data_IF_114662613122
#
_entry.id   IF_114662613122
#
_cell.length_a   1.000
_cell.length_b   1.000
_cell.length_c   1.000
_cell.angle_alpha   90.00
_cell.angle_beta   90.00
_cell.angle_gamma   90.00
#
_symmetry.space_group_name_H-M   'P 1'
#
loop_
_entity.id
_entity.type
_entity.pdbx_description
1 polymer ?
#
# COMPACT_ATOMS: atom_id res chain seq x y z
N UNK A 1 64.22 -3.09 -18.25
CA UNK A 1 63.02 -1.82 -18.69
C UNK A 1 62.00 -2.47 -19.60
N UNK A 2 61.04 -2.81 -19.33
CA UNK A 2 59.79 -2.89 -19.96
C UNK A 2 58.86 -4.34 -19.72
N UNK A 3 58.10 -3.60 -18.39
CA UNK A 3 57.06 -4.60 -18.24
C UNK A 3 55.56 -4.03 -18.90
N UNK A 4 54.78 -4.63 -19.74
CA UNK A 4 53.92 -4.47 -20.50
C UNK A 4 52.95 -5.60 -19.43
N UNK A 5 52.01 -4.57 -18.69
CA UNK A 5 50.96 -5.01 -17.98
C UNK A 5 49.99 -4.39 -18.54
N UNK A 6 49.83 -4.46 -20.05
CA UNK A 6 48.42 -4.13 -20.60
C UNK A 6 47.23 -4.62 -19.97
N UNK A 7 46.44 -3.37 -19.75
CA UNK A 7 45.25 -3.61 -19.31
C UNK A 7 44.00 -4.47 -19.81
N UNK A 8 43.49 -5.71 -19.40
CA UNK A 8 42.15 -5.95 -19.94
C UNK A 8 40.97 -5.26 -19.18
N UNK A 9 40.94 -4.29 -20.59
CA UNK A 9 39.23 -3.53 -20.36
C UNK A 9 38.03 -4.13 -20.59
N UNK A 10 37.28 -4.61 -19.48
CA UNK A 10 36.02 -5.99 -20.02
C UNK A 10 35.00 -4.54 -19.80
N UNK A 11 34.70 -4.52 -21.33
CA UNK A 11 33.50 -4.14 -21.71
C UNK A 11 32.37 -5.06 -21.58
N UNK A 12 31.46 -4.98 -20.78
CA UNK A 12 30.72 -5.46 -20.69
C UNK A 12 29.81 -5.03 -21.71
N UNK A 13 29.18 -5.72 -22.51
CA UNK A 13 28.15 -5.59 -23.54
C UNK A 13 26.80 -5.84 -23.08
N UNK A 14 26.50 -4.39 -22.62
CA UNK A 14 24.87 -4.35 -22.09
C UNK A 14 23.93 -3.74 -23.53
N UNK A 15 23.36 -5.86 -23.80
CA UNK A 15 22.31 -6.03 -25.51
C UNK A 15 20.87 -4.53 -24.98
N UNK A 16 21.45 -3.50 -26.14
CA UNK A 16 19.49 -2.76 -25.89
C UNK A 16 18.70 -3.70 -26.04
N UNK A 17 18.52 -4.34 -26.74
CA UNK A 17 17.66 -5.00 -26.69
C UNK A 17 17.01 -6.28 -25.72
N UNK A 18 17.79 -6.89 -25.38
CA UNK A 18 17.72 -7.55 -24.36
C UNK A 18 17.02 -6.35 -23.05
N UNK A 19 17.62 -5.16 -23.06
CA UNK A 19 17.17 -4.33 -21.52
C UNK A 19 15.79 -4.43 -22.22
N UNK A 20 15.17 -4.01 -23.38
CA UNK A 20 13.68 -3.28 -23.72
C UNK A 20 13.32 -4.87 -23.94
N UNK A 21 13.21 -6.29 -23.90
CA UNK A 21 12.86 -6.75 -23.75
C UNK A 21 12.05 -7.33 -21.85
N UNK A 22 13.40 -7.28 -21.47
CA UNK A 22 12.84 -7.20 -19.80
C UNK A 22 12.12 -6.11 -19.39
N UNK A 23 12.36 -5.16 -19.65
CA UNK A 23 11.66 -3.75 -19.19
C UNK A 23 9.76 -4.23 -19.83
N UNK A 24 10.07 -4.22 -20.77
CA UNK A 24 8.23 -5.21 -21.43
C UNK A 24 7.70 -5.98 -20.63
N UNK A 25 8.74 -6.73 -20.27
CA UNK A 25 8.43 -8.18 -19.27
C UNK A 25 7.72 -8.02 -18.42
N UNK A 26 8.45 -7.09 -17.67
CA UNK A 26 8.29 -6.22 -16.26
C UNK A 26 7.16 -5.51 -16.31
N UNK A 27 6.68 -4.57 -17.10
CA UNK A 27 5.71 -3.76 -17.11
C UNK A 27 4.39 -4.77 -17.28
N UNK A 28 4.63 -5.74 -18.33
CA UNK A 28 3.43 -6.77 -18.71
C UNK A 28 3.02 -7.93 -16.67
N UNK A 29 4.11 -8.40 -16.58
CA UNK A 29 3.85 -9.10 -15.04
C UNK A 29 3.10 -8.39 -13.96
N UNK A 30 3.69 -7.00 -13.67
CA UNK A 30 3.48 -5.88 -13.14
C UNK A 30 1.72 -5.57 -13.16
N UNK A 31 1.68 -5.18 -14.22
CA UNK A 31 -0.07 -5.24 -14.35
C UNK A 31 -0.75 -6.37 -14.30
N UNK A 32 -0.30 -7.72 -14.49
CA UNK A 32 -0.63 -8.71 -14.11
C UNK A 32 -0.81 -9.51 -12.77
N UNK A 33 -0.19 -8.85 -12.04
CA UNK A 33 0.32 -8.50 -10.40
C UNK A 33 -0.88 -7.81 -9.94
N UNK A 34 -1.09 -6.27 -10.33
CA UNK A 34 -2.09 -5.45 -9.74
C UNK A 34 -3.53 -6.11 -10.15
N UNK A 35 -3.82 -6.79 -11.27
CA UNK A 35 -4.94 -7.52 -11.52
C UNK A 35 -5.10 -8.74 -10.75
N UNK A 36 -4.22 -9.14 -10.30
CA UNK A 36 -4.40 -10.67 -9.69
C UNK A 36 -4.58 -9.96 -7.71
N UNK A 37 -4.20 -8.73 -7.75
CA UNK A 37 -4.34 -8.41 -6.56
C UNK A 37 -5.99 -7.53 -5.94
N UNK A 38 -5.93 -7.01 -7.40
CA UNK A 38 -7.62 -6.33 -7.02
C UNK A 38 -8.79 -7.99 -6.98
N UNK A 39 -8.76 -8.60 -7.31
CA UNK A 39 -9.54 -10.24 -7.07
C UNK A 39 -9.00 -10.90 -6.04
N UNK A 40 -7.96 -10.21 -5.51
CA UNK A 40 -7.72 -10.93 -4.37
C UNK A 40 -6.63 -11.95 -4.41
N UNK A 41 -6.22 -12.66 -5.19
CA UNK A 41 -5.39 -13.69 -5.57
C UNK A 41 -3.83 -13.34 -5.41
N UNK A 42 -3.61 -13.33 -4.07
CA UNK A 42 -2.52 -13.05 -3.33
C UNK A 42 -1.22 -13.24 -3.64
N UNK A 43 -1.48 -14.78 -4.15
CA UNK A 43 -0.68 -15.92 -4.21
C UNK A 43 0.06 -15.65 -5.82
N UNK A 44 -0.84 -15.58 -7.09
CA UNK A 44 -0.73 -15.26 -8.30
C UNK A 44 0.25 -13.89 -8.33
N UNK A 45 -0.73 -12.81 -7.78
CA UNK A 45 0.13 -11.80 -7.47
C UNK A 45 1.63 -11.26 -6.93
N UNK A 46 1.86 -12.03 -6.03
CA UNK A 46 3.22 -12.62 -5.51
C UNK A 46 3.89 -13.23 -6.32
N UNK A 47 3.43 -14.08 -7.63
CA UNK A 47 4.57 -14.83 -8.28
C UNK A 47 4.37 -14.21 -9.63
N UNK A 48 3.74 -12.62 -9.89
CA UNK A 48 4.22 -11.87 -11.24
C UNK A 48 4.71 -10.69 -10.83
N UNK A 49 4.63 -10.37 -9.22
CA UNK A 49 5.42 -9.34 -8.94
C UNK A 49 6.67 -9.76 -8.58
N UNK A 50 7.00 -10.77 -8.46
CA UNK A 50 8.49 -11.20 -8.12
C UNK A 50 9.19 -11.62 -9.70
N UNK A 51 8.08 -11.64 -10.23
CA UNK A 51 8.66 -12.05 -12.25
C UNK A 51 9.59 -10.36 -12.38
N UNK A 52 8.37 -9.57 -12.16
CA UNK A 52 8.52 -8.28 -12.43
C UNK A 52 9.44 -7.79 -12.05
N UNK A 53 9.95 -7.87 -10.72
CA UNK A 53 11.28 -7.62 -10.53
C UNK A 53 12.53 -7.76 -10.55
N UNK A 54 12.94 -9.64 -10.64
CA UNK A 54 13.52 -9.65 -11.39
C UNK A 54 14.39 -9.43 -12.31
N UNK A 55 13.20 -8.78 -13.63
CA UNK A 55 13.35 -8.24 -14.78
C UNK A 55 13.54 -6.75 -14.99
N UNK A 56 12.92 -5.95 -13.96
CA UNK A 56 13.10 -4.90 -13.83
C UNK A 56 13.45 -4.34 -12.42
N UNK A 57 14.39 -4.59 -11.25
CA UNK A 57 14.33 -4.15 -10.06
C UNK A 57 13.93 -2.29 -9.84
N UNK A 58 14.65 -1.71 -10.81
CA UNK A 58 14.67 -0.41 -10.87
C UNK A 58 13.55 0.29 -11.20
N UNK A 59 12.43 -0.78 -11.41
CA UNK A 59 11.11 0.12 -11.99
C UNK A 59 10.16 0.64 -10.61
N UNK A 60 9.20 1.60 -10.44
CA UNK A 60 8.96 1.98 -9.51
C UNK A 60 7.44 1.68 -9.85
N UNK A 61 6.88 1.37 -10.79
CA UNK A 61 5.74 0.80 -10.83
C UNK A 61 5.63 -0.24 -10.08
N UNK A 62 7.29 -1.44 -10.45
CA UNK A 62 7.17 -2.60 -9.37
C UNK A 62 7.08 -2.48 -8.14
N UNK A 63 7.90 -1.10 -7.80
CA UNK A 63 8.17 -1.20 -6.33
C UNK A 63 6.76 -0.79 -5.52
N UNK A 64 5.74 0.01 -6.49
CA UNK A 64 4.63 -0.05 -5.94
C UNK A 64 3.87 -0.81 -5.49
N UNK A 65 3.12 -1.68 -6.72
CA UNK A 65 2.64 -2.82 -6.92
C UNK A 65 3.52 -3.64 -5.85
N UNK A 66 4.24 -3.98 -5.05
CA UNK A 66 5.02 -5.26 -4.35
C UNK A 66 4.51 -4.33 -2.82
N UNK A 67 4.65 -2.89 -2.38
CA UNK A 67 4.19 -2.42 -1.35
C UNK A 67 2.79 -2.92 -1.33
N UNK A 68 1.79 -2.77 -2.11
CA UNK A 68 0.16 -2.99 -2.31
C UNK A 68 -0.01 -4.45 -1.70
N UNK A 69 0.48 -5.10 -2.82
CA UNK A 69 0.82 -6.56 -2.05
C UNK A 69 1.41 -6.94 -0.97
N UNK A 70 2.29 -6.47 -0.20
CA UNK A 70 2.45 -6.85 1.28
C UNK A 70 1.48 -5.81 2.07
N UNK A 71 0.94 -4.88 2.17
CA UNK A 71 -0.22 -3.97 2.49
C UNK A 71 -1.27 -5.41 2.86
N UNK A 72 -1.25 -5.93 1.48
CA UNK A 72 -2.48 -7.13 1.73
C UNK A 72 -2.36 -8.56 2.35
N UNK A 73 -0.94 -8.57 2.32
CA UNK A 73 -0.14 -9.60 3.32
C UNK A 73 -0.06 -9.65 4.10
N UNK A 74 -0.17 -7.81 5.50
CA UNK A 74 -0.12 -7.44 6.71
C UNK A 74 1.62 -8.23 6.88
N UNK A 75 2.07 -7.52 6.08
CA UNK A 75 3.71 -7.24 6.18
C UNK A 75 4.08 -5.83 5.85
N UNK A 76 3.79 -5.05 7.11
CA UNK A 76 4.25 -3.69 7.21
C UNK A 76 5.94 -3.00 6.53
N UNK A 77 6.64 -3.78 7.46
CA UNK A 77 8.25 -3.88 7.13
C UNK A 77 8.20 -3.80 5.71
N UNK A 78 7.60 -4.71 5.08
CA UNK A 78 8.01 -4.71 3.56
C UNK A 78 7.46 -4.15 2.59
N UNK A 79 6.40 -3.40 3.38
CA UNK A 79 5.12 -2.59 2.32
C UNK A 79 5.97 -1.01 2.26
N UNK A 80 6.69 -0.77 3.57
CA UNK A 80 7.17 0.76 3.84
C UNK A 80 8.15 0.88 3.18
N UNK A 81 9.14 -0.55 2.81
CA UNK A 81 10.58 -0.54 2.10
C UNK A 81 10.15 -0.13 0.99
N UNK A 82 9.05 -0.74 0.38
CA UNK A 82 8.80 -1.11 -0.65
C UNK A 82 8.11 0.25 -1.88
N UNK A 83 7.36 0.56 -0.69
CA UNK A 83 7.08 2.16 -1.12
C UNK A 83 8.63 3.29 -0.74
N UNK A 84 9.14 3.47 -0.29
CA UNK A 84 10.55 3.82 0.05
C UNK A 84 10.87 3.84 -1.33
N UNK A 85 11.26 2.85 -2.13
CA UNK A 85 12.13 2.26 -3.03
C UNK A 85 11.35 2.89 -4.33
N UNK A 86 9.95 2.66 -4.12
CA UNK A 86 9.20 3.62 -5.10
C UNK A 86 9.50 4.82 -5.38
N UNK A 87 9.42 5.68 -4.26
CA UNK A 87 9.88 6.92 -4.14
C UNK A 87 11.15 7.26 -4.31
N UNK A 88 12.34 6.83 -3.76
CA UNK A 88 13.27 6.80 -4.30
C UNK A 88 13.74 6.95 -5.95
N UNK A 89 12.97 6.20 -6.54
CA UNK A 89 13.16 5.99 -7.76
C UNK A 89 12.72 7.63 -8.48
N UNK A 90 11.07 7.37 -7.98
CA UNK A 90 10.39 8.52 -8.94
C UNK A 90 10.03 9.71 -7.55
N UNK A 91 10.68 10.61 -6.97
CA UNK A 91 10.27 11.27 -6.10
C UNK A 91 9.57 12.48 -6.38
N UNK A 92 9.37 12.53 -7.20
CA UNK A 92 7.89 13.74 -7.16
C UNK A 92 7.38 13.25 -8.33
N UNK A 93 7.03 11.99 -8.55
CA UNK A 93 6.00 11.58 -9.32
C UNK A 93 4.15 11.53 -7.54
N UNK A 94 3.56 12.42 -8.47
CA UNK A 94 2.55 12.32 -7.69
C UNK A 94 1.61 11.06 -7.15
N UNK A 95 1.67 10.03 -8.48
CA UNK A 95 1.10 8.84 -7.99
C UNK A 95 1.65 8.03 -6.75
N UNK A 96 2.60 7.48 -6.61
CA UNK A 96 3.70 7.22 -5.49
C UNK A 96 3.83 7.73 -4.26
N UNK A 97 3.83 9.40 -4.20
CA UNK A 97 3.62 9.96 -2.79
C UNK A 97 2.06 9.89 -2.29
N UNK A 98 1.38 9.39 -3.40
CA UNK A 98 -0.14 9.60 -3.01
C UNK A 98 -0.30 8.17 -2.45
N UNK A 99 -0.11 7.35 -3.21
CA UNK A 99 0.12 5.69 -2.66
C UNK A 99 0.58 5.57 -0.59
N UNK A 100 1.52 5.89 -1.02
CA UNK A 100 2.16 5.71 0.22
C UNK A 100 1.52 6.54 1.53
N UNK A 101 0.99 7.76 1.08
CA UNK A 101 0.75 8.85 1.73
C UNK A 101 -0.55 8.20 2.79
N UNK A 102 -1.25 7.23 1.23
CA UNK A 102 -2.52 6.28 2.04
C UNK A 102 -2.74 5.17 2.99
N UNK A 103 -1.21 4.43 2.87
CA UNK A 103 -0.50 3.24 3.34
C UNK A 103 -0.20 4.24 4.68
N UNK A 104 0.30 4.93 4.92
CA UNK A 104 0.66 5.94 5.92
C UNK A 104 -0.07 6.16 7.13
N UNK A 105 -1.26 6.77 6.46
CA UNK A 105 -2.65 7.08 6.91
C UNK A 105 -3.66 5.64 7.42
N UNK A 106 -3.34 4.39 6.70
CA UNK A 106 -4.06 2.89 6.79
C UNK A 106 -3.79 2.71 8.37
N UNK A 107 -1.86 2.61 8.48
CA UNK A 107 -1.09 2.72 9.18
C UNK A 107 -0.68 2.90 10.64
N UNK A 108 -1.39 4.36 10.58
CA UNK A 108 -1.45 5.21 11.78
C UNK A 108 -0.19 5.77 11.85
N UNK A 109 0.20 6.30 10.55
CA UNK A 109 1.62 7.35 10.50
C UNK A 109 0.91 8.26 9.68
N UNK A 110 0.17 9.04 10.30
CA UNK A 110 -0.74 10.27 10.21
C UNK A 110 -0.01 11.44 9.89
N UNK A 111 0.56 12.23 10.27
CA UNK A 111 1.48 13.13 9.94
C UNK A 111 2.41 13.03 8.73
N UNK A 112 2.93 11.77 8.92
CA UNK A 112 3.62 11.31 7.50
C UNK A 112 2.94 10.97 6.21
N UNK A 113 1.73 10.39 6.41
CA UNK A 113 0.79 10.44 5.23
C UNK A 113 0.62 12.03 4.93
N UNK A 114 -0.19 12.61 5.96
CA UNK A 114 -0.26 14.42 5.20
C UNK A 114 0.71 14.55 4.60
N UNK A 115 1.73 14.79 5.18
CA UNK A 115 3.15 15.57 4.54
C UNK A 115 3.07 15.12 3.33
N UNK A 116 2.68 13.50 2.86
CA UNK A 116 3.35 12.85 1.29
C UNK A 116 1.61 13.74 0.33
N UNK A 117 0.60 13.95 0.66
CA UNK A 117 -0.38 14.29 0.12
C UNK A 117 -0.82 15.85 -0.29
N UNK A 118 0.49 16.34 0.92
CA UNK A 118 0.76 18.26 0.33
C UNK A 118 1.61 17.90 -0.67
N UNK A 119 2.55 16.94 -0.68
CA UNK A 119 3.83 16.78 -1.42
C UNK A 119 3.07 16.60 -2.84
N UNK A 120 2.78 15.56 -3.04
CA UNK A 120 2.07 15.68 -4.31
C UNK A 120 0.75 16.24 -4.72
N UNK A 121 -0.14 17.17 -4.13
CA UNK A 121 -0.91 18.20 -4.22
C UNK A 121 0.17 19.50 -5.20
N UNK A 122 1.20 19.68 -4.80
CA UNK A 122 2.46 20.79 -5.63
C UNK A 122 2.43 20.24 -7.09
N UNK A 123 1.79 19.05 -7.53
CA UNK A 123 2.04 18.96 -8.96
C UNK A 123 0.64 19.70 -9.72
N UNK A 124 0.29 20.81 -10.10
CA UNK A 124 -0.71 21.25 -11.05
C UNK A 124 -1.69 20.50 -11.73
N UNK A 125 -1.03 19.49 -12.05
CA UNK A 125 -1.37 18.82 -13.27
C UNK A 125 -1.58 16.69 -12.66
N UNK A 126 -1.25 17.21 -11.31
CA UNK A 126 -2.13 16.05 -10.75
C UNK A 126 -4.01 15.90 -10.39
N UNK A 127 -4.74 15.52 -11.18
CA UNK A 127 -6.08 15.53 -10.96
C UNK A 127 -6.86 14.33 -10.48
N UNK A 128 -6.02 13.81 -9.24
CA UNK A 128 -6.85 12.33 -8.89
C UNK A 128 -7.74 13.12 -8.02
N UNK A 129 -9.18 12.18 -8.31
CA UNK A 129 -10.50 12.73 -7.75
C UNK A 129 -10.22 12.96 -5.88
N UNK A 130 -9.21 12.41 -5.63
CA UNK A 130 -8.92 12.56 -4.62
C UNK A 130 -7.71 14.11 -4.31
N UNK A 131 -8.49 15.28 -4.92
CA UNK A 131 -7.43 16.96 -4.17
C UNK A 131 -6.98 16.74 -2.59
N UNK A 132 -5.93 17.27 -2.72
CA UNK A 132 -5.06 17.77 -1.65
C UNK A 132 -6.54 17.97 -0.51
N UNK A 133 -7.69 18.89 -0.74
CA UNK A 133 -8.80 18.94 -0.11
C UNK A 133 -9.61 18.01 0.29
N UNK A 134 -10.03 17.22 -0.39
CA UNK A 134 -11.05 15.72 -0.30
C UNK A 134 -10.33 15.02 0.47
N UNK A 135 -8.83 14.41 0.37
CA UNK A 135 -8.31 13.33 1.04
C UNK A 135 -7.74 13.81 2.23
N UNK A 136 -7.90 15.19 2.68
CA UNK A 136 -7.38 15.63 3.75
C UNK A 136 -8.35 15.60 4.92
N UNK A 137 -10.08 15.04 4.64
CA UNK A 137 -11.20 15.29 5.04
C UNK A 137 -11.19 14.03 5.58
N UNK A 138 -10.92 12.43 4.73
CA UNK A 138 -11.79 11.26 4.85
C UNK A 138 -11.17 10.27 5.43
N UNK A 139 -9.62 10.05 5.65
CA UNK A 139 -8.98 8.94 6.19
C UNK A 139 -8.08 9.74 7.19
N UNK A 140 -6.91 10.48 6.72
CA UNK A 140 -6.10 11.16 7.73
C UNK A 140 -6.96 12.22 8.69
N UNK A 141 -7.56 13.02 8.07
CA UNK A 141 -8.08 14.00 8.92
C UNK A 141 -8.94 13.35 10.20
N UNK A 142 -9.58 12.53 9.96
CA UNK A 142 -10.45 11.51 11.14
C UNK A 142 -9.61 11.25 12.35
N UNK A 143 -8.38 11.23 12.28
CA UNK A 143 -7.23 10.91 12.98
C UNK A 143 -6.18 11.54 13.70
N UNK A 144 -6.42 12.82 12.91
CA UNK A 144 -5.12 14.20 13.73
C UNK A 144 -6.62 14.83 14.22
N UNK A 145 -7.87 15.29 13.90
CA UNK A 145 -8.37 15.45 14.73
C UNK A 145 -8.65 14.78 16.02
N UNK A 146 -8.74 13.62 16.55
CA UNK A 146 -9.14 13.09 17.62
C UNK A 146 -7.69 12.21 17.42
N UNK A 147 -6.85 12.27 17.74
CA UNK A 147 -5.51 11.97 19.00
C UNK A 147 -5.84 10.26 19.02
N UNK A 148 -5.10 8.93 18.63
CA UNK A 148 -5.83 8.29 20.11
C UNK A 148 -5.92 7.99 21.00
N UNK A 149 -6.83 8.01 22.04
CA UNK A 149 -6.43 8.87 23.22
C UNK A 149 -5.55 7.43 23.78
N UNK A 150 -4.47 7.83 24.37
CA UNK A 150 -3.56 7.03 25.04
C UNK A 150 -4.17 5.51 25.82
N UNK A 151 -4.85 4.61 25.41
CA UNK A 151 -5.71 3.58 26.43
C UNK A 151 -7.03 2.86 25.48
N UNK A 152 -6.86 2.93 23.76
CA UNK A 152 -7.92 2.39 23.48
C UNK A 152 -7.23 1.27 22.33
N UNK A 153 -6.42 0.68 22.67
CA UNK A 153 -6.21 -0.15 21.76
C UNK A 153 -6.81 -1.93 22.52
N UNK A 154 -7.75 -2.29 21.66
CA UNK A 154 -8.86 -3.09 21.37
C UNK A 154 -10.05 -2.93 22.59
N UNK A 155 -10.84 -2.59 21.32
CA UNK A 155 -12.62 -3.00 21.38
C UNK A 155 -13.31 -2.64 20.23
N UNK A 156 -12.73 -3.84 19.68
CA UNK A 156 -13.77 -3.87 18.34
C UNK A 156 -14.13 -5.79 18.64
N UNK A 157 -14.59 -5.90 19.48
CA UNK A 157 -14.81 -7.27 19.77
C UNK A 157 -15.94 -7.70 20.66
N UNK A 158 -16.62 -6.57 21.75
CA UNK A 158 -17.94 -6.40 22.60
C UNK A 158 -18.95 -6.10 22.22
N UNK A 159 -19.44 -5.33 20.87
CA UNK A 159 -20.72 -4.88 20.91
C UNK A 159 -21.45 -5.47 19.50
N UNK A 160 -21.28 -7.30 19.09
CA UNK A 160 -22.16 -7.86 18.85
C UNK A 160 -23.08 -8.65 19.55
N UNK A 161 -22.40 -9.05 20.45
CA UNK A 161 -23.00 -10.41 21.06
C UNK A 161 -24.18 -9.75 22.38
N UNK A 162 -24.28 -8.16 22.49
CA UNK A 162 -25.52 -7.45 23.85
C UNK A 162 -26.52 -7.51 22.80
N UNK A 163 -26.77 -7.27 21.52
CA UNK A 163 -28.09 -6.87 20.63
C UNK A 163 -28.86 -8.38 20.33
N UNK A 164 -28.47 -9.60 20.64
CA UNK A 164 -29.21 -10.71 20.94
C UNK A 164 -29.49 -10.87 22.54
N UNK A 165 -29.30 -10.27 23.29
CA UNK A 165 -29.78 -10.71 24.45
C UNK A 165 -31.05 -9.76 25.54
N UNK A 166 -31.39 -8.45 23.99
CA UNK A 166 -32.66 -7.96 24.28
C UNK A 166 -33.95 -8.10 23.80
N UNK A 167 -33.95 -9.57 23.11
CA UNK A 167 -35.23 -10.04 21.66
C UNK A 167 -35.79 -11.39 22.42
N UNK A 168 -35.46 -12.03 23.97
CA UNK A 168 -35.34 -13.07 24.26
C UNK A 168 -35.90 -13.21 25.65
N UNK A 169 -36.49 -12.27 26.42
CA UNK A 169 -37.31 -13.15 26.98
C UNK A 169 -38.64 -11.80 27.55
N UNK A 170 -40.06 -11.93 27.59
CA UNK A 170 -40.90 -11.24 28.36
C UNK A 170 -41.74 -12.57 28.74
N UNK A 171 -41.27 -13.89 30.25
CA UNK A 171 -41.97 -14.87 30.77
C UNK A 171 -43.67 -14.28 30.37
N UNK A 172 -44.56 -15.70 30.00
CA UNK A 172 -46.08 -15.66 30.65
C UNK A 172 -46.12 -15.82 32.04
N UNK A 173 -46.42 -15.10 33.06
CA UNK A 173 -47.27 -15.15 34.27
C UNK A 173 -48.86 -14.86 34.34
N UNK A 174 -49.32 -16.00 34.28
CA UNK A 174 -50.29 -16.48 34.69
C UNK A 174 -50.72 -15.86 36.19
N UNK A 175 -51.70 -14.96 36.57
CA UNK A 175 -52.25 -15.42 38.04
C UNK A 175 -53.80 -14.97 37.68
N UNK A 176 -54.64 -16.44 37.92
CA UNK A 176 -56.24 -15.79 38.58
C UNK A 176 -56.11 -15.25 39.93
N UNK A 177 -56.66 -14.31 40.06
CA UNK A 177 -57.47 -14.42 41.26
C UNK A 177 -59.14 -13.42 41.12
N UNK A 178 -60.10 -14.28 41.97
CA UNK A 178 -61.13 -13.61 41.87
C UNK A 178 -62.02 -11.84 41.87
N UNK A 179 -62.95 -11.96 41.88
CA UNK A 179 -63.83 -10.57 41.89
C UNK A 179 -64.97 -10.57 40.77
#
# INVERSE_FOLDING_TARGET
>A
MLGVLGALVLYGCSNPQLIRRRHRAAVYNTELGIAYLQRGALALAKARLDQAERENPDSPNVQSARALLFERLREPARADRAFRRALDLAPHDPDYQNDYAVYLCSTGHYARGVKYFLEAARNPLYLTPATPSTMRESVCARNIMTPPRPGCSKRRSRSIRDSRARSGNSPSSITSTAG
#
